data_IF_595274265444
#
_entry.id   IF_595274265444
#
_cell.length_a   1.000
_cell.length_b   1.000
_cell.length_c   1.000
_cell.angle_alpha   90.00
_cell.angle_beta   90.00
_cell.angle_gamma   90.00
#
_symmetry.space_group_name_H-M   'P 1'
#
loop_
_entity.id
_entity.type
_entity.pdbx_description
1 polymer ?
#
# COMPACT_ATOMS: atom_id res chain seq x y z
N UNK A 1 9.14 -5.52 -0.35
CA UNK A 1 8.36 -6.90 -0.28
C UNK A 1 8.09 -7.50 -1.33
N UNK A 2 8.48 -8.98 -1.75
CA UNK A 2 8.19 -9.63 -2.57
C UNK A 2 6.64 -10.98 -2.30
N UNK A 3 6.37 -11.31 -2.84
CA UNK A 3 5.11 -12.61 -2.66
C UNK A 3 5.36 -13.95 -3.88
N UNK A 4 5.35 -14.87 -3.38
CA UNK A 4 5.62 -16.16 -3.98
C UNK A 4 4.10 -16.37 -3.69
N UNK A 5 3.21 -16.41 -4.89
CA UNK A 5 2.04 -16.94 -4.58
C UNK A 5 1.78 -18.17 -5.21
N UNK A 6 0.39 -18.63 -4.73
CA UNK A 6 0.07 -20.29 -5.28
C UNK A 6 0.89 -20.98 -4.46
N UNK A 7 1.57 -21.15 -3.10
CA UNK A 7 2.07 -22.55 -2.89
C UNK A 7 1.00 -23.50 -1.77
N UNK A 8 1.37 -24.79 -2.26
CA UNK A 8 0.53 -25.59 -1.40
C UNK A 8 1.27 -25.56 0.09
N UNK A 9 0.20 -25.57 0.68
CA UNK A 9 0.14 -25.30 2.51
C UNK A 9 1.05 -26.61 2.69
N UNK A 10 1.35 -27.32 2.44
CA UNK A 10 2.43 -28.28 3.07
C UNK A 10 4.03 -27.91 2.50
N UNK A 11 4.21 -26.80 1.95
CA UNK A 11 5.22 -26.08 1.66
C UNK A 11 6.25 -25.73 2.54
N UNK A 12 7.45 -26.03 3.04
CA UNK A 12 8.31 -25.71 4.31
C UNK A 12 9.58 -24.52 4.17
N UNK A 13 8.51 -24.07 4.72
CA UNK A 13 8.86 -22.29 5.26
C UNK A 13 10.33 -21.72 5.14
N UNK A 14 11.51 -23.07 5.91
CA UNK A 14 12.73 -23.26 5.89
C UNK A 14 13.45 -23.10 4.64
N UNK A 15 12.80 -24.04 3.87
CA UNK A 15 13.07 -24.43 1.63
C UNK A 15 12.56 -22.37 1.43
N UNK A 16 11.39 -22.47 1.68
CA UNK A 16 11.48 -21.01 0.72
C UNK A 16 12.20 -19.48 1.74
N UNK A 17 12.54 -19.75 2.92
CA UNK A 17 13.59 -18.82 2.79
C UNK A 17 14.82 -18.76 2.56
N UNK A 18 15.61 -19.83 2.46
CA UNK A 18 16.91 -20.42 2.45
C UNK A 18 16.78 -19.96 0.30
N UNK A 19 15.86 -20.61 -0.38
CA UNK A 19 15.82 -20.08 -1.62
C UNK A 19 15.79 -18.12 -1.85
N UNK A 20 14.87 -18.07 -1.01
CA UNK A 20 14.95 -16.23 -1.43
C UNK A 20 15.97 -15.81 -1.15
N UNK A 21 16.99 -16.18 0.32
CA UNK A 21 18.27 -16.10 0.66
C UNK A 21 18.78 -15.50 -0.13
N UNK A 22 18.98 -16.35 -1.48
CA UNK A 22 19.84 -16.02 -2.75
C UNK A 22 20.08 -14.76 -3.51
N UNK A 23 18.90 -14.38 -2.85
CA UNK A 23 18.82 -12.63 -3.56
C UNK A 23 19.30 -11.21 -2.65
N UNK A 24 18.92 -12.02 -1.48
CA UNK A 24 19.46 -11.24 -0.47
C UNK A 24 19.15 -11.15 1.35
N UNK A 25 19.55 -10.99 2.29
CA UNK A 25 19.51 -10.91 3.39
C UNK A 25 17.42 -10.97 3.79
N UNK A 26 16.99 -12.15 4.36
CA UNK A 26 15.76 -12.18 4.38
C UNK A 26 15.53 -11.52 5.82
N UNK A 27 14.68 -10.14 6.28
CA UNK A 27 14.36 -10.27 7.58
C UNK A 27 12.67 -10.00 7.87
N UNK A 28 12.09 -10.54 7.29
CA UNK A 28 10.53 -10.83 7.01
C UNK A 28 9.89 -11.86 5.93
N UNK A 29 9.21 -12.68 6.55
CA UNK A 29 8.60 -13.79 6.35
C UNK A 29 6.98 -14.41 6.70
N UNK A 30 5.94 -14.24 5.85
CA UNK A 30 4.75 -13.91 6.31
C UNK A 30 4.20 -15.40 5.45
N UNK A 31 3.01 -15.77 5.77
CA UNK A 31 2.05 -16.65 5.04
C UNK A 31 0.72 -16.32 5.30
N UNK A 32 -0.38 -16.46 4.11
CA UNK A 32 -1.55 -16.17 3.76
C UNK A 32 -2.13 -17.02 2.95
N UNK A 33 -3.16 -17.58 3.71
CA UNK A 33 -3.97 -18.67 3.32
C UNK A 33 -5.03 -17.70 1.96
N UNK A 34 -5.23 -18.52 0.87
CA UNK A 34 -5.93 -18.90 -0.40
C UNK A 34 -6.92 -19.58 -0.42
N UNK A 35 -7.86 -19.62 -1.18
CA UNK A 35 -8.78 -20.34 -1.66
C UNK A 35 -8.38 -21.61 -1.56
N UNK A 36 -8.60 -22.99 -1.50
CA UNK A 36 -8.36 -24.34 -1.56
C UNK A 36 -6.88 -24.39 -0.35
N UNK A 37 -5.86 -25.67 -0.76
CA UNK A 37 -4.78 -25.96 -0.32
C UNK A 37 -3.44 -24.78 -0.48
N UNK A 38 -4.09 -23.21 -0.78
CA UNK A 38 -3.06 -22.89 -1.08
C UNK A 38 -2.68 -22.33 -0.65
N UNK A 39 -1.50 -21.23 -0.49
CA UNK A 39 -1.00 -19.63 0.15
C UNK A 39 0.05 -18.73 -0.02
N UNK A 40 -0.03 -17.84 -0.08
CA UNK A 40 0.90 -17.12 -0.74
C UNK A 40 1.80 -16.65 0.28
N UNK A 41 3.01 -16.38 0.49
CA UNK A 41 4.34 -16.38 0.53
C UNK A 41 5.15 -14.68 0.54
N UNK A 42 4.81 -13.78 1.55
CA UNK A 42 5.69 -12.65 1.42
C UNK A 42 6.88 -12.80 2.12
N UNK A 43 7.77 -12.38 1.60
CA UNK A 43 9.20 -12.56 1.45
C UNK A 43 9.72 -10.80 1.84
N UNK A 44 10.18 -10.54 2.68
CA UNK A 44 11.00 -8.85 2.79
C UNK A 44 12.55 -9.37 2.65
N UNK A 45 13.29 -8.20 2.11
CA UNK A 45 14.81 -7.75 2.22
C UNK A 45 14.87 -6.81 2.68
N UNK A 46 16.60 -7.13 3.37
CA UNK A 46 16.64 -5.64 3.94
C UNK A 46 17.24 -4.75 3.42
N UNK A 47 17.76 -5.10 2.46
CA UNK A 47 17.77 -4.14 1.06
C UNK A 47 16.91 -3.66 -0.24
N UNK A 48 16.49 -2.68 -0.85
CA UNK A 48 15.94 -2.71 -1.76
C UNK A 48 16.27 -3.71 -3.20
N UNK A 49 17.70 -3.30 -3.43
CA UNK A 49 18.46 -4.22 -4.46
C UNK A 49 18.38 -5.44 -4.21
N UNK A 50 18.13 -6.25 -3.17
CA UNK A 50 17.67 -7.27 -3.16
C UNK A 50 16.48 -8.26 -3.09
N UNK A 51 14.89 -7.26 -3.11
CA UNK A 51 14.06 -7.15 -3.60
C UNK A 51 14.04 -7.34 -5.53
N UNK A 52 14.78 -5.65 -5.81
CA UNK A 52 15.09 -5.55 -6.89
C UNK A 52 15.29 -6.95 -7.53
N UNK A 53 16.37 -7.60 -7.59
CA UNK A 53 16.90 -8.62 -7.91
C UNK A 53 16.16 -9.71 -8.06
N UNK A 54 15.26 -10.04 -7.15
CA UNK A 54 14.12 -11.13 -6.39
C UNK A 54 13.21 -10.68 -8.00
N UNK A 55 12.87 -9.75 -7.94
CA UNK A 55 11.66 -9.11 -9.00
C UNK A 55 12.56 -9.37 -10.00
N UNK A 56 13.19 -9.08 -10.90
CA UNK A 56 13.70 -8.90 -11.83
C UNK A 56 14.01 -10.63 -12.39
N UNK A 57 14.84 -11.46 -11.33
CA UNK A 57 14.58 -12.41 -11.74
C UNK A 57 13.10 -13.43 -12.06
N UNK A 58 12.02 -13.36 -11.27
CA UNK A 58 10.76 -13.11 -11.39
C UNK A 58 10.32 -14.70 -11.25
N UNK A 59 11.35 -15.59 -10.64
CA UNK A 59 11.15 -16.90 -10.60
C UNK A 59 12.23 -17.63 -9.38
N UNK A 60 11.70 -18.40 -8.34
CA UNK A 60 12.55 -19.23 -7.85
C UNK A 60 12.06 -20.80 -7.78
N UNK A 61 13.39 -21.95 -7.58
CA UNK A 61 13.04 -22.89 -7.39
C UNK A 61 13.03 -23.39 -6.21
N UNK A 62 11.74 -24.37 -5.65
CA UNK A 62 11.50 -25.04 -4.54
C UNK A 62 11.35 -26.49 -4.85
N UNK A 63 12.80 -27.01 -4.74
CA UNK A 63 13.03 -28.37 -4.95
C UNK A 63 12.56 -28.55 -6.55
N UNK A 64 11.73 -29.52 -7.25
CA UNK A 64 11.93 -29.85 -8.41
C UNK A 64 10.73 -28.87 -8.93
N UNK A 65 10.01 -27.68 -8.23
CA UNK A 65 9.19 -26.47 -8.64
C UNK A 65 9.73 -25.75 -8.99
N UNK A 66 8.99 -24.67 -10.25
CA UNK A 66 9.68 -23.51 -10.22
C UNK A 66 8.22 -22.19 -9.73
N UNK A 67 8.52 -21.81 -8.91
CA UNK A 67 7.69 -20.62 -8.09
C UNK A 67 7.84 -19.17 -8.74
N UNK A 68 6.67 -18.47 -8.67
CA UNK A 68 6.98 -16.65 -9.93
C UNK A 68 6.47 -16.02 -8.48
N UNK A 69 7.86 -15.07 -8.38
CA UNK A 69 7.73 -14.34 -7.51
C UNK A 69 7.19 -13.05 -8.34
N UNK A 70 6.28 -12.57 -7.60
CA UNK A 70 5.89 -10.87 -8.19
C UNK A 70 6.07 -9.77 -6.72
N UNK A 71 6.05 -8.53 -7.38
CA UNK A 71 5.73 -7.45 -6.36
C UNK A 71 4.71 -8.01 -5.10
N UNK A 72 4.86 -8.02 -3.86
CA UNK A 72 4.06 -8.38 -2.98
C UNK A 72 3.06 -6.90 -2.95
N UNK A 73 2.10 -6.92 -3.38
CA UNK A 73 0.92 -5.74 -3.17
C UNK A 73 1.21 -5.56 -1.60
N UNK A 74 1.25 -3.97 -1.62
CA UNK A 74 1.13 -3.95 -0.22
C UNK A 74 0.05 -3.77 0.60
N UNK A 75 -1.37 -4.44 0.43
CA UNK A 75 -2.49 -4.51 0.57
C UNK A 75 -2.84 -5.62 1.25
N UNK A 76 -2.25 -6.39 1.61
CA UNK A 76 -2.25 -7.74 2.05
C UNK A 76 -2.02 -7.39 3.81
N UNK A 77 -2.03 -6.78 4.74
CA UNK A 77 -2.22 -6.75 5.82
C UNK A 77 -3.01 -5.63 6.13
N UNK A 78 -3.61 -4.68 5.00
CA UNK A 78 -4.50 -3.87 5.65
C UNK A 78 -6.07 -3.89 5.47
N UNK A 79 -7.07 -3.91 5.94
CA UNK A 79 -8.36 -4.15 5.59
C UNK A 79 -8.75 -2.37 5.10
N UNK A 80 -7.83 -1.41 5.38
CA UNK A 80 -8.41 -0.32 5.34
C UNK A 80 -7.82 0.21 3.66
N UNK A 81 -8.83 0.91 3.18
CA UNK A 81 -8.37 1.73 1.98
C UNK A 81 -8.05 3.33 1.89
N UNK A 82 -7.33 4.10 1.44
CA UNK A 82 -7.76 5.20 1.35
C UNK A 82 -8.11 5.55 -0.01
N UNK A 83 -9.44 6.31 -0.36
CA UNK A 83 -9.81 6.95 -0.67
C UNK A 83 -9.80 8.35 -1.58
N UNK A 84 -8.96 8.65 -2.39
CA UNK A 84 -9.59 10.34 -2.83
C UNK A 84 -10.12 10.35 -3.66
N UNK A 85 -10.27 12.19 -4.33
CA UNK A 85 -11.20 12.85 -5.02
C UNK A 85 -12.73 12.34 -4.76
N UNK A 86 -12.95 12.21 -3.90
CA UNK A 86 -14.49 12.01 -3.07
C UNK A 86 -15.67 13.13 -3.45
N UNK A 87 -15.13 14.22 -4.32
CA UNK A 87 -15.89 15.77 -4.54
C UNK A 87 -15.93 16.37 -3.11
N UNK A 88 -16.48 17.11 -3.29
CA UNK A 88 -16.95 17.89 -1.45
C UNK A 88 -18.12 18.24 -1.36
N UNK A 89 -19.17 17.81 -2.11
CA UNK A 89 -20.47 18.44 -2.48
C UNK A 89 -20.78 16.39 -1.95
N UNK A 90 -20.37 15.10 -1.51
CA UNK A 90 -20.75 14.11 -1.68
C UNK A 90 -20.77 13.93 -0.29
N UNK A 91 -22.06 13.61 0.40
CA UNK A 91 -22.08 13.74 1.78
C UNK A 91 -21.47 12.23 2.36
N UNK A 92 -20.87 11.88 3.88
CA UNK A 92 -20.51 11.04 4.36
C UNK A 92 -21.48 9.83 4.22
N UNK A 93 -23.03 9.92 4.47
CA UNK A 93 -23.46 8.49 4.21
C UNK A 93 -24.28 8.18 2.90
N UNK A 94 -23.83 9.17 1.86
CA UNK A 94 -24.14 8.66 0.38
C UNK A 94 -22.54 7.91 0.52
N UNK A 95 -21.28 8.98 0.38
CA UNK A 95 -20.21 7.64 0.38
C UNK A 95 -19.84 6.52 1.02
N UNK A 96 -20.54 6.46 2.58
CA UNK A 96 -20.85 5.45 3.04
C UNK A 96 -21.03 4.18 2.00
N UNK A 97 -22.62 4.66 1.90
CA UNK A 97 -23.40 3.71 0.85
C UNK A 97 -22.45 3.19 -0.25
N UNK A 98 -21.91 4.11 -0.61
CA UNK A 98 -20.96 3.70 -2.09
C UNK A 98 -19.82 2.42 -1.80
N UNK A 99 -19.40 2.76 -0.24
CA UNK A 99 -18.02 2.00 -0.28
C UNK A 99 -18.68 0.31 0.47
N UNK A 100 -19.93 0.58 1.18
CA UNK A 100 -20.45 -0.75 1.75
C UNK A 100 -20.82 -1.33 0.29
N UNK A 101 -21.71 -1.39 -0.64
CA UNK A 101 -21.58 -1.72 -1.66
C UNK A 101 -20.27 -3.03 -2.13
N UNK A 102 -19.45 -2.69 -1.93
CA UNK A 102 -18.22 -3.38 -1.84
C UNK A 102 -17.99 -4.36 -1.01
N UNK A 103 -18.24 -4.03 0.37
CA UNK A 103 -17.87 -5.17 1.41
C UNK A 103 -18.17 -4.33 2.49
N UNK A 104 -18.07 -5.30 4.19
CA UNK A 104 -18.43 -4.57 5.30
C UNK A 104 -17.54 -3.60 6.16
N UNK A 105 -18.03 -2.42 5.70
CA UNK A 105 -17.81 -1.50 6.59
C UNK A 105 -17.47 -0.96 8.17
N UNK A 106 -16.63 -1.17 8.29
CA UNK A 106 -16.65 -1.04 9.94
C UNK A 106 -16.43 0.75 10.42
N UNK A 107 -15.72 1.19 9.78
CA UNK A 107 -15.72 2.70 10.01
C UNK A 107 -14.59 3.52 8.99
N UNK A 108 -15.43 5.08 8.76
CA UNK A 108 -14.72 5.62 8.24
C UNK A 108 -14.02 7.00 8.48
N UNK A 109 -13.07 7.37 7.75
CA UNK A 109 -12.45 8.27 8.54
C UNK A 109 -12.06 9.51 7.71
N UNK A 110 -12.37 10.90 7.34
CA UNK A 110 -11.90 11.93 6.67
C UNK A 110 -10.66 12.25 7.27
N UNK A 111 -9.70 12.43 6.02
CA UNK A 111 -8.05 13.21 6.33
C UNK A 111 -8.20 13.76 5.58
N UNK A 112 -8.51 14.86 4.94
CA UNK A 112 -8.71 16.03 4.20
C UNK A 112 -9.91 16.50 3.21
N UNK A 113 -9.36 17.29 2.28
CA UNK A 113 -10.35 17.50 1.27
C UNK A 113 -10.45 16.48 0.28
N UNK A 114 -11.41 15.71 0.23
CA UNK A 114 -11.74 14.57 -0.88
C UNK A 114 -11.17 13.55 -0.58
N UNK A 115 -10.59 13.34 0.72
CA UNK A 115 -9.83 12.25 1.12
C UNK A 115 -10.10 11.16 2.46
N UNK A 116 -10.53 10.19 2.23
CA UNK A 116 -10.73 9.16 3.10
C UNK A 116 -10.10 7.93 3.50
N UNK A 117 -9.98 7.58 4.31
CA UNK A 117 -10.00 6.37 4.74
C UNK A 117 -10.77 5.52 5.40
N UNK A 118 -10.94 4.45 4.98
CA UNK A 118 -12.43 3.56 4.64
C UNK A 118 -12.17 2.23 5.30
N UNK A 119 -12.06 2.07 6.44
CA UNK A 119 -11.57 0.39 7.27
C UNK A 119 -12.74 -0.39 7.03
N UNK A 120 -12.69 -1.61 5.97
CA UNK A 120 -13.18 -2.82 5.89
C UNK A 120 -13.35 -3.94 7.27
N UNK A 121 -14.37 -4.36 7.34
CA UNK A 121 -14.10 -5.41 8.20
C UNK A 121 -13.23 -6.66 7.93
N UNK A 122 -12.07 -7.21 9.33
CA UNK A 122 -11.26 -7.84 8.94
C UNK A 122 -11.62 -8.95 8.31
N UNK A 123 -13.08 -9.66 8.09
CA UNK A 123 -13.68 -10.78 7.39
C UNK A 123 -13.49 -10.11 5.59
N UNK A 124 -13.39 -9.17 5.19
CA UNK A 124 -13.53 -8.50 4.16
C UNK A 124 -11.47 -8.34 3.75
N UNK A 125 -10.62 -8.98 4.35
CA UNK A 125 -9.30 -9.12 4.06
C UNK A 125 -8.82 -10.21 2.87
N UNK A 126 -9.83 -11.38 2.73
CA UNK A 126 -9.46 -11.78 1.41
C UNK A 126 -10.11 -11.02 0.31
N UNK A 127 -11.19 -9.93 0.21
CA UNK A 127 -10.88 -9.55 -0.95
C UNK A 127 -10.99 -8.04 -1.33
N UNK A 128 -10.20 -7.84 -0.37
CA UNK A 128 -9.43 -6.33 -0.63
C UNK A 128 -9.14 -5.92 -2.07
N UNK A 129 -8.43 -6.97 -2.66
CA UNK A 129 -8.05 -6.86 -4.63
C UNK A 129 -9.53 -6.26 -4.75
N UNK A 130 -10.39 -6.90 -5.02
CA UNK A 130 -11.50 -6.69 -5.70
C UNK A 130 -12.33 -5.39 -4.94
N UNK A 131 -12.05 -4.99 -3.81
CA UNK A 131 -12.63 -3.81 -2.97
C UNK A 131 -11.63 -2.23 -4.04
N UNK A 132 -10.60 -2.58 -4.21
CA UNK A 132 -9.85 -1.84 -4.56
C UNK A 132 -9.97 -1.70 -6.27
N UNK A 133 -10.32 -2.24 -6.99
CA UNK A 133 -10.21 -2.88 -8.23
C UNK A 133 -11.76 -2.00 -8.57
N UNK A 134 -12.53 -2.42 -8.13
CA UNK A 134 -14.42 -1.66 -8.05
C UNK A 134 -14.41 -0.50 -7.45
N UNK A 135 -13.70 0.02 -6.41
CA UNK A 135 -13.63 1.43 -5.81
C UNK A 135 -12.98 2.30 -7.12
N UNK A 136 -11.96 2.04 -7.76
CA UNK A 136 -11.14 2.62 -9.12
C UNK A 136 -11.89 3.06 -10.10
N UNK A 137 -13.42 2.28 -10.56
CA UNK A 137 -14.40 2.31 -11.81
C UNK A 137 -15.36 3.16 -11.21
N UNK A 138 -15.27 3.19 -9.78
CA UNK A 138 -16.50 4.36 -9.43
C UNK A 138 -16.47 5.43 -10.04
N UNK A 139 -17.43 6.43 -10.82
CA UNK A 139 -17.47 7.55 -11.21
C UNK A 139 -18.37 8.83 -10.35
N UNK A 140 -17.46 9.39 -9.55
CA UNK A 140 -18.79 10.47 -9.25
C UNK A 140 -18.03 11.49 -9.70
N UNK A 141 -19.80 12.73 -9.60
CA UNK A 141 -19.27 13.86 -10.54
C UNK A 141 -18.35 14.28 -11.69
N UNK A 142 -18.35 13.08 -12.27
CA UNK A 142 -17.60 13.08 -13.65
C UNK A 142 -15.87 13.02 -13.28
N UNK A 143 -15.50 12.38 -11.86
CA UNK A 143 -14.32 12.00 -11.49
C UNK A 143 -14.16 10.77 -11.08
N UNK A 144 -13.54 9.90 -11.44
CA UNK A 144 -13.13 8.54 -11.20
C UNK A 144 -12.24 8.92 -9.52
N UNK A 145 -13.02 7.61 -8.89
CA UNK A 145 -12.37 8.06 -7.53
C UNK A 145 -10.97 7.39 -7.41
N UNK A 146 -10.16 7.54 -6.39
CA UNK A 146 -8.95 6.72 -6.71
C UNK A 146 -8.48 6.28 -5.42
N UNK A 147 -8.14 4.94 -5.15
CA UNK A 147 -8.24 3.73 -3.92
C UNK A 147 -7.14 3.22 -3.97
N UNK A 148 -6.77 3.48 -2.83
CA UNK A 148 -4.93 2.39 -3.03
C UNK A 148 -4.77 2.05 -1.20
N UNK A 149 -4.31 1.10 -1.21
CA UNK A 149 -4.35 0.66 0.28
C UNK A 149 -4.05 1.95 1.06
N UNK A 150 -4.08 1.72 2.37
CA UNK A 150 -4.07 2.73 3.65
C UNK A 150 -2.82 2.49 4.46
N UNK A 151 -1.64 3.19 4.55
CA UNK A 151 -0.24 2.95 5.36
C UNK A 151 -0.63 2.89 6.40
N UNK A 152 -2.29 2.28 6.86
CA UNK A 152 -2.38 2.05 7.96
C UNK A 152 -2.99 0.20 8.59
N UNK A 153 -2.98 0.22 9.81
CA UNK A 153 -3.87 -1.17 10.11
C UNK A 153 -5.47 -0.68 10.83
N UNK A 154 -6.35 -2.00 10.73
CA UNK A 154 -7.40 -1.83 11.57
C UNK A 154 -7.14 -1.56 12.49
N UNK A 155 -8.08 -0.65 13.44
CA UNK A 155 -7.71 -0.49 14.90
C UNK A 155 -7.45 -1.17 15.55
N UNK A 156 -8.99 -2.25 15.48
CA UNK A 156 -9.28 -3.31 16.06
C UNK A 156 -8.13 -4.20 16.32
N UNK A 157 -6.97 -4.25 15.20
CA UNK A 157 -5.83 -5.27 15.32
C UNK A 157 -4.56 -3.90 15.30
N UNK A 158 -4.86 -3.17 15.19
CA UNK A 158 -3.29 -2.41 15.51
C UNK A 158 -2.90 -2.50 16.51
N UNK A 159 -3.39 -2.00 17.59
CA UNK A 159 -2.36 -2.94 18.90
C UNK A 159 -1.95 -4.16 19.45
N UNK A 160 -2.66 -5.01 18.83
CA UNK A 160 -2.33 -7.00 18.66
C UNK A 160 -0.95 -7.19 17.70
N UNK A 161 -1.33 -6.40 16.73
CA UNK A 161 -0.18 -6.40 15.71
C UNK A 161 1.10 -5.68 16.15
N UNK A 162 1.03 -4.62 16.83
CA UNK A 162 2.20 -3.94 17.19
C UNK A 162 2.86 -4.85 18.29
N UNK A 163 2.53 -5.78 19.22
CA UNK A 163 2.82 -6.35 20.39
C UNK A 163 3.52 -7.85 19.41
N UNK A 164 3.75 -8.08 18.33
CA UNK A 164 3.98 -9.18 17.20
C UNK A 164 5.32 -8.27 16.37
N UNK A 165 6.32 -9.13 16.29
CA UNK A 165 7.61 -8.99 15.66
C UNK A 165 7.68 -8.85 14.59
N UNK A 166 6.19 -9.43 13.46
CA UNK A 166 5.38 -8.68 12.35
C UNK A 166 5.50 -7.79 11.96
N UNK A 167 4.27 -7.11 12.70
CA UNK A 167 3.67 -5.99 13.20
C UNK A 167 4.56 -4.48 13.34
N UNK A 168 5.24 -5.43 13.80
CA UNK A 168 6.43 -3.82 14.31
C UNK A 168 6.79 -3.75 13.04
N UNK A 169 7.77 -4.50 12.07
CA UNK A 169 8.31 -4.50 11.50
C UNK A 169 7.57 -4.06 10.12
N UNK A 170 6.15 -4.26 9.71
CA UNK A 170 5.27 -3.77 8.97
C UNK A 170 5.28 -2.31 9.53
N UNK A 171 4.91 -1.78 10.58
CA UNK A 171 4.81 -0.84 11.12
C UNK A 171 6.17 0.11 10.91
N UNK A 172 7.20 0.11 10.92
CA UNK A 172 8.64 0.44 10.86
C UNK A 172 8.25 0.85 9.02
N UNK A 173 8.43 -0.36 8.22
CA UNK A 173 8.09 -0.04 6.62
C UNK A 173 6.91 1.03 6.42
N UNK A 174 5.90 1.13 6.91
CA UNK A 174 5.09 2.22 6.53
C UNK A 174 5.54 3.27 7.03
N UNK A 175 6.23 3.49 8.04
CA UNK A 175 6.44 4.71 8.61
C UNK A 175 7.42 5.23 7.78
N UNK A 176 8.76 4.68 7.33
CA UNK A 176 9.96 4.71 6.36
C UNK A 176 9.38 5.32 5.19
N UNK A 177 8.41 4.34 4.48
CA UNK A 177 7.19 5.09 3.47
C UNK A 177 6.66 6.48 3.10
N UNK A 178 6.41 6.95 4.52
CA UNK A 178 5.52 8.09 5.12
C UNK A 178 6.63 8.62 5.19
N UNK A 179 8.07 8.86 5.99
CA UNK A 179 8.83 9.81 5.97
C UNK A 179 9.42 10.36 4.47
N UNK A 180 9.95 9.30 3.56
CA UNK A 180 10.42 9.35 2.16
C UNK A 180 9.08 10.10 1.16
N UNK A 181 8.01 10.18 1.64
CA UNK A 181 6.73 10.93 0.98
C UNK A 181 6.72 12.24 1.20
N UNK A 182 7.05 12.69 2.65
CA UNK A 182 7.11 13.93 3.31
C UNK A 182 8.29 14.81 3.14
N UNK A 183 9.47 14.11 2.54
CA UNK A 183 10.53 14.72 2.57
C UNK A 183 11.23 15.09 0.71
N UNK A 184 10.44 14.25 0.11
CA UNK A 184 10.05 14.13 -1.57
C UNK A 184 8.69 15.44 -1.80
N UNK A 185 8.05 15.27 -0.76
CA UNK A 185 6.72 16.70 -0.91
C UNK A 185 7.27 18.28 -0.32
N UNK A 186 8.22 18.25 0.63
CA UNK A 186 8.83 19.16 1.51
C UNK A 186 9.89 19.80 0.06
N UNK A 187 10.57 18.87 -0.67
CA UNK A 187 11.68 19.35 -1.72
C UNK A 187 10.84 19.86 -3.09
N UNK A 188 10.01 18.97 -3.24
CA UNK A 188 9.31 20.03 -4.06
C UNK A 188 8.34 21.27 -3.95
N UNK A 189 8.08 21.57 -2.38
CA UNK A 189 7.60 22.57 -2.12
C UNK A 189 8.26 23.87 -2.04
N UNK A 190 9.83 23.28 -1.75
CA UNK A 190 10.88 24.18 -2.09
C UNK A 190 11.56 24.87 -3.53
N UNK A 191 11.57 23.49 -4.17
CA UNK A 191 11.60 24.31 -5.87
C UNK A 191 10.44 25.29 -6.12
N UNK A 192 9.34 24.68 -5.66
CA UNK A 192 7.96 25.90 -6.30
C UNK A 192 8.04 26.89 -5.41
N UNK A 193 8.75 27.07 -3.67
CA UNK A 193 9.02 28.51 -3.76
C UNK A 193 10.29 29.15 -4.16
N UNK A 194 11.28 28.83 -4.50
CA UNK A 194 12.34 29.51 -5.64
C UNK A 194 11.95 29.73 -6.80
N UNK A 195 10.68 29.00 -7.46
CA UNK A 195 10.58 29.37 -8.81
C UNK A 195 9.54 30.81 -8.58
N UNK A 196 8.64 30.57 -7.88
CA UNK A 196 7.62 31.68 -7.20
C UNK A 196 8.45 33.17 -6.99
N UNK A 197 10.06 33.05 -5.90
CA UNK A 197 10.13 34.25 -6.10
C UNK A 197 11.45 34.69 -7.37
N UNK A 198 11.56 33.82 -8.24
CA UNK A 198 11.88 34.44 -9.57
C UNK A 198 10.96 35.45 -10.16
N UNK A 199 9.94 34.14 -10.30
CA UNK A 199 8.49 35.48 -11.12
C UNK A 199 8.41 36.58 -10.50
N UNK A 200 8.18 36.81 -9.33
CA UNK A 200 8.16 37.71 -8.94
C UNK A 200 8.98 38.54 -8.58
N UNK A 201 10.12 38.65 -8.89
CA UNK A 201 11.89 39.41 -8.77
C UNK A 201 11.57 40.24 -10.05
N UNK A 202 10.95 39.30 -10.96
CA UNK A 202 10.88 39.58 -12.27
C UNK A 202 9.86 41.09 -12.52
N UNK A 203 8.77 40.51 -12.26
CA UNK A 203 7.51 41.64 -12.22
C UNK A 203 8.20 42.76 -11.34
N UNK A 204 8.64 42.44 -10.57
CA UNK A 204 9.32 44.04 -9.41
C UNK A 204 9.87 44.53 -10.34
N UNK A 205 10.96 43.99 -10.98
CA UNK A 205 12.12 44.83 -12.29
C UNK A 205 11.56 45.82 -13.38
N UNK A 206 10.10 45.18 -14.01
CA UNK A 206 9.49 45.62 -15.07
C UNK A 206 8.69 46.41 -14.56
N UNK A 207 8.28 46.48 -13.30
CA UNK A 207 7.37 47.88 -13.23
C UNK A 207 8.17 48.92 -12.38
N UNK A 208 9.34 48.64 -11.91
CA UNK A 208 10.02 49.85 -11.29
C UNK A 208 10.67 50.43 -13.08
N UNK A 209 10.89 49.69 -13.64
CA UNK A 209 11.77 50.30 -15.34
C UNK A 209 10.47 50.71 -16.26
N UNK A 210 9.27 51.38 -15.68
CA UNK A 210 7.83 52.12 -16.31
C UNK A 210 7.78 53.19 -15.51
#
# INVERSE_FOLDING_TARGET
MVCVPSLPCSSNPGLIKSAMAVYGEVTGFFKKHVAGERLNVYVQFKTAEGMERALAVGRMQLGHRTCSIVKADHSVFSSVVRVFRVGYDIDESQFRSICEAYGKVDYIKKRGLGIYDVAYGMKELGNMSNILASLNEVELNRRTLAAISAPVLHPSVQKEALKTPEGKVWHELQSNVIIGKIEAGLSAVSVAFEDLKELTAVEREYLNNN
#
